data_IF_338918246049
#
_entry.id   IF_338918246049
#
_cell.length_a   1.000
_cell.length_b   1.000
_cell.length_c   1.000
_cell.angle_alpha   90.00
_cell.angle_beta   90.00
_cell.angle_gamma   90.00
#
_symmetry.space_group_name_H-M   'P 1'
#
loop_
_entity.id
_entity.type
_entity.pdbx_description
1 polymer ?
#
# COMPACT_ATOMS: atom_id res chain seq x y z
N UNK A 1 -22.38 -19.91 -10.94
CA UNK A 1 -21.36 -18.71 -10.78
C UNK A 1 -20.78 -19.03 -9.50
N UNK A 2 -20.98 -19.14 -8.47
CA UNK A 2 -19.93 -19.67 -7.79
C UNK A 2 -18.94 -20.45 -7.85
N UNK A 3 -19.38 -21.84 -8.43
CA UNK A 3 -18.02 -22.55 -9.13
C UNK A 3 -16.97 -21.67 -9.73
N UNK A 4 -17.09 -20.88 -10.87
CA UNK A 4 -16.15 -20.23 -11.70
C UNK A 4 -15.55 -19.02 -10.87
N UNK A 5 -16.38 -18.65 -9.56
CA UNK A 5 -15.53 -17.61 -8.65
C UNK A 5 -14.47 -18.41 -7.74
N UNK A 6 -14.51 -19.58 -7.54
CA UNK A 6 -14.33 -20.65 -6.89
C UNK A 6 -12.37 -21.00 -8.09
N UNK A 7 -12.80 -21.17 -9.22
CA UNK A 7 -11.87 -21.53 -10.17
C UNK A 7 -11.14 -20.04 -10.42
N UNK A 8 -11.39 -19.18 -10.76
CA UNK A 8 -10.64 -17.99 -10.52
C UNK A 8 -9.84 -17.45 -9.26
N UNK A 9 -10.56 -17.89 -8.12
CA UNK A 9 -10.15 -17.18 -6.99
C UNK A 9 -8.57 -18.66 -6.71
N UNK A 10 -8.56 -19.75 -7.65
CA UNK A 10 -7.59 -20.59 -7.23
C UNK A 10 -6.71 -20.02 -8.04
N UNK A 11 -6.95 -19.87 -9.46
CA UNK A 11 -6.22 -19.78 -10.60
C UNK A 11 -5.05 -18.26 -10.02
N UNK A 12 -5.75 -17.26 -9.64
CA UNK A 12 -5.61 -16.15 -8.84
C UNK A 12 -4.03 -16.27 -7.92
N UNK A 13 -4.50 -17.31 -7.21
CA UNK A 13 -3.71 -17.75 -6.35
C UNK A 13 -2.56 -18.43 -6.30
N UNK A 14 -2.54 -18.92 -8.11
CA UNK A 14 -1.49 -20.03 -8.48
C UNK A 14 -0.87 -18.71 -8.88
N UNK A 15 -1.18 -17.53 -10.01
CA UNK A 15 -0.22 -16.52 -10.43
C UNK A 15 0.00 -15.84 -9.73
N UNK A 16 -0.73 -15.20 -8.98
CA UNK A 16 0.04 -14.50 -7.71
C UNK A 16 1.64 -15.27 -7.04
N UNK A 17 1.11 -16.99 -6.62
CA UNK A 17 2.63 -17.07 -6.43
C UNK A 17 3.69 -17.30 -6.93
N UNK A 18 3.21 -17.71 -8.58
CA UNK A 18 4.38 -18.18 -9.36
C UNK A 18 4.83 -16.69 -10.37
N UNK A 19 3.73 -16.27 -10.58
CA UNK A 19 3.63 -14.90 -11.49
C UNK A 19 4.32 -13.46 -10.74
N UNK A 20 3.67 -13.08 -9.12
CA UNK A 20 4.30 -11.72 -8.61
C UNK A 20 5.70 -11.81 -7.66
N UNK A 21 6.15 -13.14 -8.01
CA UNK A 21 7.30 -13.34 -6.69
C UNK A 21 8.39 -11.80 -7.16
N UNK A 22 8.70 -11.85 -8.28
CA UNK A 22 9.59 -11.06 -9.02
C UNK A 22 9.11 -9.18 -9.13
N UNK A 23 7.68 -9.03 -8.91
CA UNK A 23 7.45 -7.80 -9.12
C UNK A 23 6.67 -7.60 -8.07
N UNK A 24 6.77 -8.24 -7.08
CA UNK A 24 6.27 -8.18 -5.59
C UNK A 24 7.87 -7.07 -4.81
N UNK A 25 8.87 -7.77 -5.12
CA UNK A 25 10.10 -6.75 -4.19
C UNK A 25 10.29 -5.56 -5.19
N UNK A 26 9.88 -5.67 -7.03
CA UNK A 26 10.05 -3.96 -7.02
C UNK A 26 9.31 -2.94 -6.65
N UNK A 27 7.20 -3.65 -6.55
CA UNK A 27 6.65 -2.35 -5.95
C UNK A 27 6.92 -2.50 -4.36
N UNK A 28 7.25 -3.77 -3.76
CA UNK A 28 8.02 -3.47 -2.51
C UNK A 28 8.31 -1.77 -2.00
N UNK A 29 9.80 -2.11 -3.10
CA UNK A 29 10.64 -0.29 -3.15
C UNK A 29 9.90 0.88 -3.41
N UNK A 30 8.86 0.57 -4.50
CA UNK A 30 8.25 1.68 -4.57
C UNK A 30 7.13 2.37 -3.71
N UNK A 31 6.30 1.15 -3.30
CA UNK A 31 5.59 1.66 -2.01
C UNK A 31 6.44 1.78 -0.17
N UNK A 32 7.79 1.64 -0.20
CA UNK A 32 8.75 2.27 0.81
C UNK A 32 8.42 3.90 0.50
N UNK A 33 8.79 4.37 -0.68
CA UNK A 33 9.17 5.56 -0.73
C UNK A 33 7.92 6.17 -0.60
N UNK A 34 6.58 5.82 -1.71
CA UNK A 34 5.35 6.22 -1.17
C UNK A 34 4.93 6.84 0.50
N UNK A 35 5.76 5.75 1.24
CA UNK A 35 5.27 5.81 2.42
C UNK A 35 5.94 6.63 3.35
N UNK A 36 7.19 6.75 2.93
CA UNK A 36 7.95 7.50 3.38
C UNK A 36 7.75 9.43 2.81
N UNK A 37 7.27 9.74 2.02
CA UNK A 37 6.34 10.41 1.46
C UNK A 37 5.42 11.34 2.23
N UNK A 38 4.64 9.81 2.31
CA UNK A 38 3.55 10.22 3.34
C UNK A 38 3.85 10.39 4.98
N UNK A 39 5.07 9.86 5.15
CA UNK A 39 5.01 10.52 6.56
C UNK A 39 6.04 11.98 6.64
N UNK A 40 6.29 12.02 5.67
CA UNK A 40 6.98 13.70 6.27
C UNK A 40 5.85 14.33 5.96
N UNK A 41 4.71 14.25 5.11
CA UNK A 41 3.59 15.32 4.91
C UNK A 41 2.81 14.87 5.84
N UNK A 42 2.78 13.95 6.67
CA UNK A 42 1.76 13.56 7.96
C UNK A 42 2.38 14.69 8.93
N UNK A 43 3.85 14.10 8.94
CA UNK A 43 4.17 15.03 10.35
C UNK A 43 4.56 16.15 9.89
N UNK A 44 4.66 16.86 8.71
CA UNK A 44 4.21 17.96 8.34
C UNK A 44 3.03 18.68 8.61
N UNK A 45 1.77 17.79 8.35
CA UNK A 45 0.78 18.22 8.67
C UNK A 45 0.42 18.25 9.66
N UNK A 46 0.86 17.65 10.99
CA UNK A 46 0.76 16.92 12.44
C UNK A 46 1.29 18.36 13.49
N UNK A 47 2.06 19.25 12.60
CA UNK A 47 3.01 19.93 13.22
C UNK A 47 2.64 21.40 12.72
N UNK A 48 1.94 21.59 11.80
CA UNK A 48 0.88 22.52 11.10
C UNK A 48 -0.29 22.59 12.03
N UNK A 49 -1.13 21.47 12.32
CA UNK A 49 -2.68 21.66 13.31
C UNK A 49 -1.75 21.92 14.70
N UNK A 50 -0.70 21.16 15.27
CA UNK A 50 -0.47 21.48 16.64
C UNK A 50 -0.30 23.22 16.86
N UNK A 51 0.65 23.54 16.17
CA UNK A 51 0.59 24.94 16.21
C UNK A 51 0.01 26.08 16.07
N UNK A 52 -1.13 25.51 14.88
CA UNK A 52 -2.40 26.43 14.98
C UNK A 52 -3.90 25.98 15.94
N UNK A 53 -3.66 25.04 16.93
CA UNK A 53 -4.45 24.49 17.72
C UNK A 53 -4.18 25.21 18.82
N UNK A 54 -2.68 25.49 19.12
CA UNK A 54 -2.25 26.34 20.30
C UNK A 54 -2.30 27.85 20.58
N UNK A 55 -2.78 28.13 19.37
CA UNK A 55 -3.21 29.84 19.47
C UNK A 55 -4.61 30.63 19.56
N UNK A 56 -5.30 29.61 20.56
CA UNK A 56 -6.77 30.11 21.02
C UNK A 56 -6.55 29.35 22.94
#
# INVERSE_FOLDING_TARGET
>A
MLYWAIVFLAVAIIAGIFGFSGIATASAGIAQILFYIFLLLFAAALIVRLFRGASR
#
